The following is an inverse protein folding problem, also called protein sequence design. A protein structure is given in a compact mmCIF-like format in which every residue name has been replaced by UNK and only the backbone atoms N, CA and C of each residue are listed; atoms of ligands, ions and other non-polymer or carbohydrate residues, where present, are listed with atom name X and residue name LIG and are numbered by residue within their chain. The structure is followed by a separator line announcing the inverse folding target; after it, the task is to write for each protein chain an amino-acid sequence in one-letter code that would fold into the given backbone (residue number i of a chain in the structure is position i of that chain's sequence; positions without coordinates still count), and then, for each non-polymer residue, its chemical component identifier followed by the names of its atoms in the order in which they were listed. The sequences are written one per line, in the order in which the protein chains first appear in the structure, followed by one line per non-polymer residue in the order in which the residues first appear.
data_IF_789610984293
#
_entry.id   IF_789610984293
#
_cell.length_a   1.000
_cell.length_b   1.000
_cell.length_c   1.000
_cell.angle_alpha   90.00
_cell.angle_beta   90.00
_cell.angle_gamma   90.00
#
_symmetry.space_group_name_H-M   'P 1'
#
loop_
_entity.id
_entity.type
_entity.pdbx_description
1 polymer ?
#
# COMPACT_ATOMS: atom_id res chain seq x y z
N UNK A 1 -29.00 -5.55 -24.16
CA UNK A 1 -28.00 -5.28 -23.84
C UNK A 1 -27.91 -4.89 -22.63
N UNK A 2 -28.04 -5.45 -21.21
CA UNK A 2 -27.68 -4.43 -19.93
C UNK A 2 -25.77 -4.13 -19.96
N UNK A 3 -25.64 -3.36 -20.09
CA UNK A 3 -24.23 -2.61 -19.77
C UNK A 3 -23.98 -2.47 -18.27
N UNK A 4 -23.30 -4.18 -18.18
CA UNK A 4 -23.17 -4.54 -16.57
C UNK A 4 -21.04 -3.78 -16.89
N UNK A 5 -21.36 -2.81 -16.07
CA UNK A 5 -19.88 -2.37 -15.57
C UNK A 5 -18.65 -3.32 -14.55
N UNK A 6 -17.93 -4.18 -14.82
CA UNK A 6 -17.66 -5.21 -14.50
C UNK A 6 -16.36 -4.76 -13.09
N UNK A 7 -16.12 -3.78 -12.99
CA UNK A 7 -15.58 -2.53 -12.39
C UNK A 7 -16.57 -0.60 -12.12
N UNK A 8 -17.49 -1.34 -11.16
CA UNK A 8 -18.38 0.17 -10.67
C UNK A 8 -17.53 1.01 -10.14
N UNK A 9 -16.75 0.25 -9.22
CA UNK A 9 -15.72 1.31 -8.54
C UNK A 9 -14.59 1.66 -8.90
N UNK A 10 -14.21 1.72 -10.28
CA UNK A 10 -13.23 2.49 -11.26
C UNK A 10 -12.00 2.48 -10.87
N UNK A 11 -11.10 3.23 -11.39
CA UNK A 11 -9.39 3.63 -10.36
C UNK A 11 -9.50 3.67 -9.22
N UNK A 12 -10.11 4.40 -8.30
CA UNK A 12 -9.78 5.00 -6.90
C UNK A 12 -9.35 3.53 -6.00
N UNK A 13 -10.10 2.23 -5.74
CA UNK A 13 -9.80 0.97 -5.16
C UNK A 13 -7.88 0.96 -5.18
N UNK A 14 -7.36 0.80 -6.68
CA UNK A 14 -6.07 1.21 -6.41
C UNK A 14 -5.13 2.04 -6.05
N UNK A 15 -5.70 3.27 -6.42
CA UNK A 15 -5.63 4.54 -5.75
C UNK A 15 -5.00 4.21 -4.36
N UNK A 16 -6.19 3.93 -3.18
CA UNK A 16 -6.19 3.69 -2.17
C UNK A 16 -5.32 2.74 -1.59
N UNK A 17 -5.09 1.63 -2.17
CA UNK A 17 -4.55 0.69 -2.08
C UNK A 17 -2.70 0.79 -1.78
N UNK A 18 -2.65 1.61 -3.12
CA UNK A 18 -1.13 2.23 -3.00
C UNK A 18 -0.83 3.62 -2.58
N UNK A 19 -1.39 4.48 -1.99
CA UNK A 19 -1.48 5.36 -0.84
C UNK A 19 -1.18 4.84 0.40
N UNK A 20 -1.74 3.98 0.65
CA UNK A 20 -1.52 3.05 2.29
C UNK A 20 -0.45 2.58 2.63
N UNK A 21 -0.07 1.89 1.32
CA UNK A 21 0.84 0.84 1.71
C UNK A 21 2.43 1.67 1.05
N UNK A 22 1.88 2.61 0.79
CA UNK A 22 3.97 3.60 0.54
C UNK A 22 3.81 4.65 1.76
N UNK A 23 2.66 4.79 2.42
CA UNK A 23 2.84 5.48 3.97
C UNK A 23 4.09 5.04 5.00
N UNK A 24 4.00 3.19 4.94
CA UNK A 24 5.59 3.24 6.11
C UNK A 24 6.74 3.50 5.45
N UNK A 25 6.66 2.99 4.02
CA UNK A 25 8.08 3.61 3.48
C UNK A 25 8.63 5.40 3.48
N UNK A 26 7.28 6.21 3.33
CA UNK A 26 7.81 7.71 3.51
C UNK A 26 8.12 8.11 4.75
N UNK A 27 7.21 7.74 5.57
CA UNK A 27 7.69 7.37 7.18
C UNK A 27 9.29 7.31 7.32
N UNK A 28 9.54 5.95 6.81
CA UNK A 28 10.92 5.17 7.42
C UNK A 28 11.95 6.45 6.65
N UNK A 29 11.16 7.24 5.15
CA UNK A 29 12.50 7.94 4.74
C UNK A 29 12.31 9.27 5.38
N UNK A 30 11.60 9.59 6.28
CA UNK A 30 11.40 10.84 7.28
C UNK A 30 12.06 10.72 8.63
N UNK A 31 11.88 9.53 8.96
CA UNK A 31 12.31 9.17 10.79
C UNK A 31 13.79 8.90 10.41
N UNK A 32 14.14 7.63 8.97
CA UNK A 32 15.66 7.31 9.08
C UNK A 32 16.64 8.09 8.64
N UNK A 33 16.16 9.12 8.35
CA UNK A 33 17.48 10.28 7.79
C UNK A 33 18.35 9.63 6.60
N UNK A 34 19.08 10.35 6.07
CA UNK A 34 19.76 10.17 4.50
C UNK A 34 20.36 8.62 4.54
N UNK A 35 19.78 7.94 3.86
CA UNK A 35 20.08 6.68 3.28
C UNK A 35 21.08 5.77 3.35
N UNK A 36 21.89 6.73 3.13
CA UNK A 36 23.67 6.70 3.04
C UNK A 36 24.45 6.38 4.30
N UNK A 37 23.92 6.89 5.71
CA UNK A 37 24.21 6.92 6.90
C UNK A 37 23.43 6.16 7.68
N UNK A 38 22.14 5.51 7.17
CA UNK A 38 21.35 4.67 8.08
C UNK A 38 22.10 3.50 7.72
N UNK A 39 21.99 2.58 6.70
CA UNK A 39 22.74 1.42 6.50
C UNK A 39 23.83 1.17 6.79
N UNK A 40 24.90 2.37 6.99
CA UNK A 40 26.57 2.47 7.76
C UNK A 40 25.99 2.40 9.21
N UNK A 41 25.20 2.30 10.18
CA UNK A 41 25.11 2.63 11.29
C UNK A 41 24.11 1.03 12.16
N UNK A 42 23.45 0.23 11.40
CA UNK A 42 22.25 -0.67 11.85
C UNK A 42 21.46 0.18 12.31
N UNK A 43 21.13 1.76 12.10
CA UNK A 43 19.95 2.30 13.05
C UNK A 43 18.70 2.50 12.25
N UNK A 44 18.57 1.38 11.33
CA UNK A 44 17.82 1.06 10.44
C UNK A 44 16.88 -0.61 11.33
N UNK A 45 17.50 -1.06 12.84
CA UNK A 45 17.23 -2.19 13.22
C UNK A 45 16.20 -2.30 13.99
N UNK A 46 14.92 -2.75 13.95
CA UNK A 46 13.70 -2.46 14.35
C UNK A 46 12.96 -3.08 13.40
N UNK A 47 11.12 -2.47 13.52
CA UNK A 47 10.41 -2.60 12.90
C UNK A 47 9.81 -1.22 11.64
N UNK A 48 11.09 -0.29 11.88
CA UNK A 48 11.19 0.78 10.64
C UNK A 48 12.22 -0.31 9.28
N UNK A 49 13.21 -0.84 9.52
CA UNK A 49 13.77 -2.02 9.00
C UNK A 49 12.80 -2.86 8.52
N UNK A 50 12.45 -3.89 9.42
CA UNK A 50 11.61 -5.20 8.68
C UNK A 50 10.68 -4.28 8.00
N UNK A 51 9.83 -3.24 8.32
CA UNK A 51 8.72 -2.42 6.65
C UNK A 51 9.49 -1.90 5.53
N UNK A 52 10.52 -1.63 6.03
CA UNK A 52 11.64 -0.92 4.55
C UNK A 52 11.98 -2.34 3.86
N UNK A 53 12.10 -3.15 4.29
CA UNK A 53 12.59 -4.24 3.14
C UNK A 53 11.14 -5.74 2.78
N UNK A 54 10.00 -5.47 3.88
CA UNK A 54 8.68 -6.55 3.23
C UNK A 54 7.71 -5.75 2.70
N UNK A 55 7.79 -4.11 3.08
CA UNK A 55 7.04 -3.25 2.28
C UNK A 55 7.29 -2.46 0.85
N UNK A 56 8.92 -2.91 0.37
CA UNK A 56 9.69 -2.14 -0.88
C UNK A 56 8.80 -2.61 -2.01
N UNK A 57 8.46 -2.50 -2.90
CA UNK A 57 8.07 -2.61 -4.33
C UNK A 57 8.87 -3.54 -4.87
N UNK A 58 8.17 -4.60 -5.01
CA UNK A 58 8.57 -5.75 -5.62
C UNK A 58 8.74 -7.28 -4.58
N UNK A 59 8.19 -6.82 -3.42
CA UNK A 59 8.36 -7.71 -2.22
C UNK A 59 7.05 -8.57 -2.10
N UNK A 60 7.52 -9.87 -1.99
CA UNK A 60 6.26 -10.66 -2.35
C UNK A 60 4.69 -10.07 -1.51
N UNK A 61 5.86 -10.11 0.20
CA UNK A 61 4.68 -9.24 0.93
C UNK A 61 3.85 -7.50 0.73
N UNK A 62 4.32 -7.13 -0.19
CA UNK A 62 3.77 -5.74 -1.22
C UNK A 62 2.54 -6.62 -1.56
N UNK A 63 2.87 -7.25 -2.91
CA UNK A 63 2.13 -7.77 -3.95
C UNK A 63 0.74 -8.33 -2.95
N UNK A 64 0.97 -9.23 -2.46
CA UNK A 64 0.34 -9.89 -1.51
C UNK A 64 -0.78 -8.72 -0.74
N UNK A 65 -0.36 -8.10 -0.44
CA UNK A 65 -1.09 -7.01 0.77
C UNK A 65 -1.97 -5.60 -0.48
N UNK A 66 -1.32 -5.86 -1.60
CA UNK A 66 -1.36 -4.72 -2.53
C UNK A 66 -2.97 -5.37 -2.99
N UNK A 67 -2.87 -6.66 -3.23
CA UNK A 67 -3.77 -7.43 -3.90
C UNK A 67 -4.85 -7.18 -3.09
N UNK A 68 -4.93 -7.71 -1.58
CA UNK A 68 -5.63 -8.10 -0.57
C UNK A 68 -6.59 -6.52 -0.28
N UNK A 69 -5.65 -5.51 -0.25
CA UNK A 69 -6.41 -3.87 -0.36
C UNK A 69 -6.87 -3.79 -1.13
N UNK A 70 -6.98 -4.08 -2.58
CA UNK A 70 -7.18 -3.84 -4.42
C UNK A 70 -8.86 -3.97 -3.92
N UNK A 71 -8.54 -5.64 -3.31
CA UNK A 71 -9.94 -6.60 -3.34
C UNK A 71 -10.87 -5.56 -2.56
N UNK A 72 -10.41 -5.48 -0.72
CA UNK A 72 -10.90 -5.07 -0.10
C UNK A 72 -11.90 -3.65 -0.74
N UNK A 73 -10.85 -2.47 -1.00
CA UNK A 73 -11.32 -0.99 -1.24
C UNK A 73 -12.09 -1.12 -2.62
N UNK A 74 -12.08 -2.19 -2.91
CA UNK A 74 -13.19 -2.36 -4.43
C UNK A 74 -14.69 -2.72 -3.86
N UNK A 75 -14.74 -3.59 -2.72
CA UNK A 75 -15.88 -3.82 -2.37
C UNK A 75 -16.30 -2.77 -1.39
N UNK A 76 -15.31 -2.49 -0.64
CA UNK A 76 -15.89 -1.24 0.55
C UNK A 76 -16.43 -0.36 -0.07
N UNK A 77 -15.83 0.27 -1.14
CA UNK A 77 -16.09 1.79 -2.22
C UNK A 77 -17.14 1.65 -2.93
N UNK A 78 -17.31 0.55 -3.31
CA UNK A 78 -18.73 -0.12 -4.00
C UNK A 78 -19.73 0.01 -2.94
N UNK A 79 -19.54 -0.45 -1.94
CA UNK A 79 -20.59 -0.33 -0.89
C UNK A 79 -21.19 0.57 -0.33
N UNK A 80 -20.16 2.08 -0.21
CA UNK A 80 -20.57 3.47 0.39
C UNK A 80 -21.16 4.40 -0.73
N UNK A 81 -20.96 3.58 -2.16
CA UNK A 81 -21.74 4.73 -3.22
C UNK A 81 -22.74 3.87 -3.82
N UNK A 82 -22.87 2.89 -3.36
CA UNK A 82 -24.18 2.03 -3.50
C UNK A 82 -25.06 1.72 -2.15
N UNK A 83 -24.99 3.24 -1.42
CA UNK A 83 -25.98 3.29 -0.48
C UNK A 83 -27.34 2.50 -0.74
N UNK A 84 -27.77 1.24 0.00
CA UNK A 84 -29.07 0.82 -0.51
C UNK A 84 -29.66 2.02 0.28
#
# INVERSE_FOLDING_TARGET
FLPLKINTSGVIPPIFASAILMLPLTAVGFLGGNPADAEATGAMSGVLGWLATNFAPGSWTYIVSYGAMVIFFAFFYTSIMFNP
#
